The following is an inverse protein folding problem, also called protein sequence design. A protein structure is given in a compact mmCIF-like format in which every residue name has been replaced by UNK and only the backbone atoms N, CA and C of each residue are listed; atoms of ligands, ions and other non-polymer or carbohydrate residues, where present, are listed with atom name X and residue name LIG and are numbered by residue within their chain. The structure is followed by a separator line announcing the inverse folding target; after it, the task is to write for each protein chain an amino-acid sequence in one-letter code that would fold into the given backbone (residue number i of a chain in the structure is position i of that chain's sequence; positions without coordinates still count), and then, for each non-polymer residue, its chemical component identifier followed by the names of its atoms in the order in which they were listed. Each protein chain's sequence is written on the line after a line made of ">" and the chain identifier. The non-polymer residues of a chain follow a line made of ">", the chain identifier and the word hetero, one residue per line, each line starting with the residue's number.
data_IF_225316109296
#
_entry.id   IF_225316109296
#
_cell.length_a   1.000
_cell.length_b   1.000
_cell.length_c   1.000
_cell.angle_alpha   90.00
_cell.angle_beta   90.00
_cell.angle_gamma   90.00
#
_symmetry.space_group_name_H-M   'P 1'
#
loop_
_entity.id
_entity.type
_entity.pdbx_description
1 polymer ?
#
# COMPACT_ATOMS: atom_id res chain seq x y z
N UNK A 1 -61.22 -13.24 -28.44
CA UNK A 1 -60.97 -11.48 -27.85
C UNK A 1 -60.53 -11.85 -26.32
N UNK A 2 -58.95 -11.52 -26.53
CA UNK A 2 -57.98 -11.88 -25.57
C UNK A 2 -57.21 -10.55 -24.95
N UNK A 3 -57.61 -10.22 -23.84
CA UNK A 3 -57.47 -9.20 -22.84
C UNK A 3 -56.33 -8.81 -22.73
N UNK A 4 -55.87 -7.70 -23.45
CA UNK A 4 -54.38 -7.65 -23.29
C UNK A 4 -54.21 -6.77 -21.81
N UNK A 5 -53.81 -6.95 -20.47
CA UNK A 5 -52.82 -6.39 -19.70
C UNK A 5 -52.13 -5.28 -19.90
N UNK A 6 -52.50 -4.54 -20.55
CA UNK A 6 -51.98 -3.11 -20.23
C UNK A 6 -50.94 -3.18 -19.01
N UNK A 7 -49.57 -3.16 -18.63
CA UNK A 7 -48.95 -3.26 -17.29
C UNK A 7 -48.80 -1.58 -17.41
N UNK A 8 -49.61 -0.52 -16.45
CA UNK A 8 -49.15 0.87 -15.97
C UNK A 8 -47.78 0.57 -15.50
N UNK A 9 -47.09 1.58 -16.10
CA UNK A 9 -45.29 1.84 -15.60
C UNK A 9 -45.61 2.45 -14.37
N UNK A 10 -45.64 1.23 -12.84
CA UNK A 10 -45.39 1.31 -11.57
C UNK A 10 -44.50 2.43 -11.77
N UNK A 11 -44.88 3.79 -11.49
CA UNK A 11 -43.64 4.40 -10.70
C UNK A 11 -42.82 3.96 -9.89
N UNK A 12 -41.19 4.15 -10.58
CA UNK A 12 -39.76 3.71 -9.70
C UNK A 12 -40.01 5.06 -8.57
N UNK A 13 -40.79 4.55 -7.46
CA UNK A 13 -40.40 5.48 -6.27
C UNK A 13 -39.22 4.88 -5.72
N UNK A 14 -38.48 5.83 -6.28
CA UNK A 14 -37.07 5.76 -5.66
C UNK A 14 -36.71 5.38 -3.93
N UNK A 15 -36.51 4.25 -3.85
CA UNK A 15 -36.41 4.03 -2.20
C UNK A 15 -35.21 4.98 -1.21
N UNK A 16 -36.57 5.72 -0.31
CA UNK A 16 -35.33 6.70 -0.06
C UNK A 16 -34.00 6.34 0.81
N UNK A 17 -33.10 7.02 0.43
CA UNK A 17 -31.68 6.37 0.97
C UNK A 17 -31.75 5.87 2.66
N UNK A 18 -31.35 5.11 2.98
CA UNK A 18 -31.58 4.63 4.59
C UNK A 18 -30.50 5.29 5.41
N UNK A 19 -29.76 5.92 4.56
CA UNK A 19 -28.05 6.54 5.16
C UNK A 19 -27.77 7.99 4.97
N UNK A 20 -28.33 8.82 4.73
CA UNK A 20 -28.64 10.08 4.36
C UNK A 20 -27.17 11.20 4.29
N UNK A 21 -26.50 11.59 3.56
CA UNK A 21 -25.45 12.36 4.89
C UNK A 21 -24.13 11.65 4.59
N UNK A 22 -24.20 10.36 4.95
CA UNK A 22 -22.94 9.39 5.38
C UNK A 22 -22.26 9.58 4.09
N UNK A 23 -20.83 8.94 4.30
CA UNK A 23 -19.67 8.92 3.22
C UNK A 23 -20.04 7.90 2.28
N UNK A 24 -20.93 7.25 2.25
CA UNK A 24 -21.10 5.97 1.62
C UNK A 24 -22.47 6.13 0.81
N UNK A 25 -23.45 6.93 1.28
CA UNK A 25 -24.38 8.01 0.79
C UNK A 25 -23.50 8.39 -0.41
N UNK A 26 -23.01 9.61 -0.38
CA UNK A 26 -22.22 10.99 -1.09
C UNK A 26 -21.25 9.97 -2.10
N UNK A 27 -20.95 8.69 -1.94
CA UNK A 27 -20.20 7.86 -2.94
C UNK A 27 -21.05 6.98 -3.81
N UNK A 28 -22.54 6.71 -3.87
CA UNK A 28 -23.26 5.91 -3.91
C UNK A 28 -23.41 5.85 -5.88
N UNK A 29 -22.51 6.85 -6.43
CA UNK A 29 -22.52 6.76 -7.95
C UNK A 29 -21.65 5.82 -8.27
N UNK A 30 -20.62 5.61 -7.33
CA UNK A 30 -19.32 4.67 -7.81
C UNK A 30 -20.39 3.14 -7.62
N UNK A 31 -21.31 2.84 -6.58
CA UNK A 31 -21.89 1.61 -7.17
C UNK A 31 -22.47 1.43 -8.15
N UNK A 32 -23.27 2.16 -8.70
CA UNK A 32 -24.36 2.58 -9.73
C UNK A 32 -23.51 1.65 -11.12
N UNK A 33 -22.12 2.11 -11.01
CA UNK A 33 -21.21 1.76 -12.32
C UNK A 33 -20.68 0.81 -12.44
N UNK A 34 -21.01 -0.21 -11.21
CA UNK A 34 -21.26 -1.70 -11.54
C UNK A 34 -22.20 -2.88 -12.30
N UNK A 35 -22.10 -2.99 -13.38
CA UNK A 35 -22.57 -4.46 -14.36
C UNK A 35 -22.80 -5.36 -14.00
N UNK A 36 -22.37 -5.94 -12.81
CA UNK A 36 -22.46 -7.80 -12.47
C UNK A 36 -21.33 -8.75 -13.26
N UNK A 37 -20.57 -7.99 -14.12
CA UNK A 37 -19.82 -8.69 -15.37
C UNK A 37 -18.55 -9.66 -14.58
N UNK A 38 -18.37 -9.52 -13.17
CA UNK A 38 -17.61 -10.53 -12.37
C UNK A 38 -16.33 -10.73 -13.17
N UNK A 39 -15.52 -9.73 -13.83
CA UNK A 39 -14.32 -9.91 -14.29
C UNK A 39 -13.45 -9.39 -12.80
N UNK A 40 -14.03 -8.76 -11.80
CA UNK A 40 -13.22 -8.41 -10.65
C UNK A 40 -12.82 -9.53 -9.77
N UNK A 41 -13.44 -10.95 -9.71
CA UNK A 41 -13.43 -11.99 -9.14
C UNK A 41 -12.14 -12.51 -8.59
N UNK A 42 -11.09 -12.87 -10.14
CA UNK A 42 -10.16 -13.46 -10.19
C UNK A 42 -9.10 -12.59 -10.11
N UNK A 43 -9.49 -11.52 -9.42
CA UNK A 43 -8.80 -10.66 -8.61
C UNK A 43 -8.37 -10.08 -8.07
N UNK A 44 -9.61 -10.86 -6.89
CA UNK A 44 -9.55 -10.94 -5.65
C UNK A 44 -8.88 -11.25 -4.66
N UNK A 45 -8.13 -11.64 -4.10
CA UNK A 45 -7.27 -11.80 -3.23
C UNK A 45 -8.07 -12.70 -2.07
N UNK A 46 -9.19 -12.14 -1.26
CA UNK A 46 -9.70 -12.47 -0.52
C UNK A 46 -11.25 -13.42 -1.27
N UNK A 47 -11.74 -13.02 -1.88
CA UNK A 47 -12.13 -14.01 -2.91
C UNK A 47 -11.73 -15.83 -3.34
N UNK A 48 -10.70 -15.16 -4.11
CA UNK A 48 -9.72 -16.49 -4.31
C UNK A 48 -9.65 -17.20 -3.18
N UNK A 49 -9.45 -16.80 -1.90
CA UNK A 49 -8.78 -17.24 -0.77
C UNK A 49 -9.72 -18.24 0.17
N UNK A 50 -10.84 -17.77 0.27
CA UNK A 50 -11.96 -17.80 1.35
C UNK A 50 -13.57 -18.47 0.02
N UNK A 51 -13.68 -18.62 -1.21
CA UNK A 51 -14.67 -19.11 -2.07
C UNK A 51 -15.97 -18.66 -1.23
N UNK A 52 -16.45 -17.13 -0.92
CA UNK A 52 -17.33 -16.81 -0.43
C UNK A 52 -17.40 -15.38 -1.51
N UNK A 53 -18.94 -15.15 -1.92
CA UNK A 53 -18.94 -14.19 -2.99
C UNK A 53 -19.18 -13.32 -1.87
N UNK A 54 -19.82 -12.69 -0.84
CA UNK A 54 -19.73 -11.92 -0.18
C UNK A 54 -18.30 -10.98 0.15
N UNK A 55 -17.26 -11.73 -0.05
CA UNK A 55 -15.97 -11.38 -0.31
C UNK A 55 -14.98 -11.43 -1.52
N UNK A 56 -16.16 -10.82 -2.06
CA UNK A 56 -15.93 -10.84 -3.29
C UNK A 56 -15.93 -8.95 -3.78
N UNK A 57 -15.61 -8.05 -4.99
CA UNK A 57 -15.60 -7.06 -4.64
C UNK A 57 -17.34 -6.55 -5.56
N UNK A 58 -17.72 -7.74 -5.67
CA UNK A 58 -19.02 -7.66 -6.88
C UNK A 58 -19.87 -8.09 -5.56
N UNK A 59 -19.84 -8.63 -4.45
CA UNK A 59 -21.00 -9.29 -3.05
C UNK A 59 -20.54 -7.97 -2.61
N UNK A 60 -19.18 -7.47 -2.37
CA UNK A 60 -19.29 -6.11 -1.45
C UNK A 60 -19.93 -5.38 -1.81
N UNK A 61 -20.42 -4.80 -2.97
CA UNK A 61 -20.94 -3.87 -3.82
C UNK A 61 -22.97 -4.39 -3.62
N UNK A 62 -23.11 -5.37 -3.87
CA UNK A 62 -24.33 -5.69 -3.63
C UNK A 62 -24.94 -4.98 -1.43
N UNK A 63 -23.72 -5.64 -1.25
CA UNK A 63 -23.66 -5.32 0.57
C UNK A 63 -23.69 -3.44 0.85
N UNK A 64 -23.24 -3.07 -0.03
CA UNK A 64 -22.79 -1.40 0.03
C UNK A 64 -24.08 -0.72 -0.73
N UNK A 65 -24.97 -1.15 -0.95
CA UNK A 65 -26.33 -1.15 -1.95
C UNK A 65 -27.07 -1.40 -1.17
N UNK A 66 -27.26 -2.50 -0.45
CA UNK A 66 -28.48 -3.34 0.82
C UNK A 66 -28.10 -2.18 1.74
N UNK A 67 -26.71 -1.62 2.30
CA UNK A 67 -26.91 -0.46 3.40
C UNK A 67 -27.54 0.74 3.00
N UNK A 68 -27.39 0.93 1.80
CA UNK A 68 -28.26 2.43 1.11
C UNK A 68 -30.06 2.17 1.09
N UNK A 69 -30.28 0.92 0.63
CA UNK A 69 -32.09 0.94 1.21
C UNK A 69 -32.14 0.68 1.99
N UNK A 70 -31.67 0.05 3.34
CA UNK A 70 -31.50 -0.60 4.10
C UNK A 70 -32.12 -1.72 4.70
N UNK A 71 -31.82 -2.92 3.66
CA UNK A 71 -32.14 -4.24 3.85
C UNK A 71 -31.03 -5.06 4.39
N UNK A 72 -30.23 -4.27 4.80
CA UNK A 72 -29.48 -4.73 5.67
C UNK A 72 -28.74 -3.85 6.56
N UNK A 73 -28.24 -4.19 7.59
CA UNK A 73 -28.02 -3.05 8.86
C UNK A 73 -26.28 -2.69 8.82
N UNK A 74 -25.86 -1.20 9.30
CA UNK A 74 -24.48 -1.12 9.44
C UNK A 74 -24.25 -1.88 10.60
N UNK A 75 -24.83 -2.71 11.68
CA UNK A 75 -24.86 -3.00 12.70
C UNK A 75 -24.96 -4.54 12.52
N UNK A 76 -25.20 -4.68 11.53
CA UNK A 76 -24.86 -6.56 11.36
C UNK A 76 -23.47 -6.96 11.01
N UNK A 77 -23.10 -7.42 12.24
CA UNK A 77 -21.60 -8.31 12.50
C UNK A 77 -21.15 -8.61 11.21
N UNK A 78 -22.41 -9.60 10.59
CA UNK A 78 -21.83 -10.11 9.07
C UNK A 78 -21.21 -9.31 8.05
N UNK A 79 -22.01 -8.40 7.96
CA UNK A 79 -21.47 -7.49 6.81
C UNK A 79 -20.76 -6.61 7.38
N UNK A 80 -20.54 -6.38 8.55
CA UNK A 80 -18.78 -5.84 9.13
C UNK A 80 -17.93 -6.68 8.68
N UNK A 81 -17.78 -7.84 8.97
CA UNK A 81 -16.65 -8.82 8.68
C UNK A 81 -16.41 -9.12 7.25
N UNK A 82 -17.61 -8.97 6.44
CA UNK A 82 -17.27 -8.78 5.16
C UNK A 82 -16.32 -7.51 4.84
N UNK A 83 -17.03 -6.43 5.45
CA UNK A 83 -16.20 -5.43 4.78
C UNK A 83 -14.96 -5.28 5.37
N UNK A 84 -14.46 -5.82 6.52
CA UNK A 84 -13.33 -5.45 6.95
C UNK A 84 -12.50 -6.83 6.76
N UNK A 85 -12.38 -7.68 6.52
CA UNK A 85 -11.82 -8.64 5.18
C UNK A 85 -11.61 -8.32 3.88
N UNK A 86 -11.95 -7.20 3.55
CA UNK A 86 -11.40 -6.53 2.28
C UNK A 86 -9.93 -6.01 2.65
N UNK A 87 -8.74 -6.30 2.00
CA UNK A 87 -7.78 -5.79 1.78
C UNK A 87 -7.16 -4.38 0.96
N UNK A 88 -8.19 -3.97 0.62
CA UNK A 88 -8.00 -2.72 0.00
C UNK A 88 -7.04 -2.41 -0.44
N UNK A 89 -6.69 -3.43 -1.39
CA UNK A 89 -5.63 -3.80 -3.10
C UNK A 89 -6.06 -3.11 -3.94
N UNK A 90 -6.83 -3.20 -4.31
CA UNK A 90 -7.90 -2.51 -5.96
C UNK A 90 -7.29 -2.79 -6.78
N UNK A 91 -6.91 -4.26 -6.94
CA UNK A 91 -7.32 -4.90 -7.44
C UNK A 91 -7.72 -5.10 -8.68
N UNK A 92 -9.31 -5.26 -8.07
CA UNK A 92 -10.63 -5.19 -8.71
C UNK A 92 -10.94 -3.82 -9.41
N UNK A 93 -10.36 -2.80 -9.45
CA UNK A 93 -10.21 -1.68 -10.25
C UNK A 93 -9.11 -1.91 -11.39
N UNK A 94 -8.50 -2.23 -11.73
CA UNK A 94 -7.42 -2.63 -12.52
C UNK A 94 -7.89 -3.80 -13.69
N UNK A 95 -9.36 -4.61 -13.24
CA UNK A 95 -9.60 -6.05 -13.78
C UNK A 95 -11.12 -5.32 -14.08
N UNK A 96 -11.57 -4.24 -13.73
CA UNK A 96 -12.96 -3.85 -13.59
C UNK A 96 -13.27 -3.15 -15.42
N UNK A 97 -13.92 -3.06 -16.42
CA UNK A 97 -13.89 -2.62 -17.22
C UNK A 97 -15.14 -0.72 -17.55
N UNK A 98 -16.23 -1.05 -16.51
CA UNK A 98 -16.86 0.04 -15.90
C UNK A 98 -16.37 0.94 -15.21
N UNK A 99 -15.04 0.69 -14.68
CA UNK A 99 -14.41 1.67 -13.80
C UNK A 99 -14.84 2.25 -12.75
N UNK A 100 -15.60 0.97 -12.05
CA UNK A 100 -15.78 1.21 -10.25
C UNK A 100 -14.75 1.88 -9.52
N UNK A 101 -15.05 2.85 -8.65
CA UNK A 101 -13.98 3.57 -7.94
C UNK A 101 -14.13 2.45 -6.64
N UNK A 102 -13.64 1.53 -6.84
CA UNK A 102 -13.81 0.54 -5.84
C UNK A 102 -12.96 0.96 -4.30
N UNK A 103 -11.91 1.39 -4.21
CA UNK A 103 -11.06 1.58 -3.26
C UNK A 103 -11.59 3.37 -2.26
N UNK A 104 -12.10 4.22 -2.60
CA UNK A 104 -13.19 5.29 -2.56
C UNK A 104 -14.87 4.63 -2.09
N UNK A 105 -15.03 4.03 -2.85
CA UNK A 105 -16.06 2.81 -2.25
C UNK A 105 -16.05 2.29 -0.75
N UNK A 106 -15.05 1.64 -0.52
CA UNK A 106 -14.59 0.69 0.49
C UNK A 106 -14.65 1.85 1.66
N UNK A 107 -13.59 2.65 1.57
CA UNK A 107 -13.15 3.88 2.56
C UNK A 107 -14.47 4.81 3.10
N UNK A 108 -15.05 4.97 1.85
CA UNK A 108 -16.75 5.57 2.68
C UNK A 108 -17.78 4.89 3.62
N UNK A 109 -17.57 3.48 2.88
CA UNK A 109 -18.32 1.95 3.56
C UNK A 109 -17.86 2.18 5.10
N UNK A 110 -16.22 1.80 5.08
CA UNK A 110 -15.90 1.60 6.92
C UNK A 110 -16.16 3.09 7.25
N UNK A 111 -16.05 4.11 6.79
CA UNK A 111 -15.91 5.60 7.53
C UNK A 111 -17.73 5.67 7.61
N UNK A 112 -18.41 4.94 7.69
CA UNK A 112 -20.07 4.80 7.74
C UNK A 112 -19.85 4.36 8.55
N UNK A 113 -19.58 2.80 8.65
CA UNK A 113 -19.83 1.90 9.41
C UNK A 113 -18.68 2.29 11.07
N UNK A 114 -18.02 2.90 10.81
CA UNK A 114 -17.33 3.96 12.01
C UNK A 114 -18.34 4.81 12.84
N UNK A 115 -18.93 5.37 12.60
CA UNK A 115 -20.25 6.20 13.00
C UNK A 115 -20.98 5.24 13.77
N UNK A 116 -21.06 3.88 13.79
CA UNK A 116 -21.97 3.15 14.58
C UNK A 116 -21.01 1.94 15.81
N UNK A 117 -19.96 1.74 15.45
CA UNK A 117 -19.35 0.54 15.39
C UNK A 117 -17.70 1.23 15.19
N UNK A 118 -17.38 0.56 16.63
CA UNK A 118 -15.74 0.96 17.10
C UNK A 118 -14.75 -0.04 16.24
N UNK A 119 -13.77 -0.07 15.92
CA UNK A 119 -12.81 -0.94 15.48
C UNK A 119 -12.22 -1.88 16.78
N UNK A 120 -11.66 -3.13 15.93
CA UNK A 120 -11.14 -3.91 17.26
C UNK A 120 -10.05 -3.33 18.20
N UNK A 121 -9.96 -3.71 19.00
CA UNK A 121 -8.77 -2.69 20.18
C UNK A 121 -7.67 -2.61 19.89
N UNK A 122 -7.11 -4.14 19.51
CA UNK A 122 -5.48 -3.69 18.17
C UNK A 122 -5.75 -2.41 17.40
N UNK A 123 -6.38 -2.84 16.47
CA UNK A 123 -6.87 -1.58 15.58
C UNK A 123 -6.32 -0.03 16.54
N UNK A 124 -7.55 -0.04 17.15
CA UNK A 124 -7.47 1.06 17.78
C UNK A 124 -6.28 1.62 18.79
N UNK A 125 -5.44 0.40 19.10
CA UNK A 125 -4.12 1.01 20.06
C UNK A 125 -3.19 0.83 18.68
N UNK A 126 -3.25 0.28 17.78
CA UNK A 126 -2.44 0.48 16.58
C UNK A 126 -2.22 2.21 15.72
N UNK A 127 -3.82 2.21 15.26
CA UNK A 127 -4.35 3.60 14.90
C UNK A 127 -3.68 4.77 15.82
N UNK A 128 -3.90 4.71 16.98
CA UNK A 128 -3.75 5.58 17.91
C UNK A 128 -1.80 5.73 18.21
N UNK A 129 -1.36 4.90 18.13
CA UNK A 129 -0.20 4.75 18.13
C UNK A 129 0.66 5.69 16.61
N UNK A 130 0.06 5.08 15.66
CA UNK A 130 0.36 5.70 14.31
C UNK A 130 -0.20 7.41 14.31
N UNK A 131 -1.07 7.91 15.28
CA UNK A 131 -1.79 9.55 15.15
C UNK A 131 -0.83 10.14 15.97
N UNK A 132 -0.32 9.58 16.87
CA UNK A 132 1.20 10.61 17.88
C UNK A 132 2.17 10.03 17.85
N UNK A 133 3.02 11.52 16.89
CA UNK A 133 4.39 10.73 16.55
C UNK A 133 4.85 10.77 17.73
N UNK A 134 5.14 10.87 19.33
CA UNK A 134 5.68 10.79 20.30
C UNK A 134 5.77 8.93 20.72
N UNK A 135 4.31 8.44 20.28
CA UNK A 135 4.19 7.29 20.56
C UNK A 135 4.82 6.47 19.62
N UNK A 136 4.83 6.66 18.51
CA UNK A 136 5.09 6.00 17.19
C UNK A 136 6.92 5.96 17.68
N UNK A 137 7.16 7.52 17.50
CA UNK A 137 8.58 7.38 18.20
C UNK A 137 9.25 6.42 18.92
N UNK A 138 8.84 6.17 20.28
CA UNK A 138 8.97 5.52 20.98
C UNK A 138 8.30 3.56 20.55
N UNK A 139 7.47 3.19 20.01
CA UNK A 139 7.50 2.13 19.12
C UNK A 139 8.69 1.35 18.51
N UNK A 140 8.82 2.75 17.40
CA UNK A 140 10.03 2.45 16.37
C UNK A 140 11.17 1.99 17.15
N UNK A 141 11.53 2.60 18.26
CA UNK A 141 12.73 2.73 18.68
C UNK A 141 12.86 1.50 19.54
N UNK A 142 11.84 1.14 20.28
CA UNK A 142 11.56 0.02 21.21
C UNK A 142 11.92 -1.28 20.30
N UNK A 143 11.07 -1.17 18.88
CA UNK A 143 11.45 -2.38 17.67
C UNK A 143 12.72 -2.48 17.06
N UNK A 144 13.27 -1.13 16.92
CA UNK A 144 14.94 -0.83 17.02
C UNK A 144 16.05 -1.58 17.77
N UNK A 145 15.57 -1.66 19.11
CA UNK A 145 15.81 -1.96 20.49
C UNK A 145 15.98 -3.85 20.20
N UNK A 146 15.08 -3.81 20.28
CA UNK A 146 14.54 -5.23 20.12
C UNK A 146 15.21 -6.15 19.01
N UNK A 147 15.23 -5.57 17.68
CA UNK A 147 15.80 -5.97 16.76
C UNK A 147 17.58 -5.84 16.49
N UNK A 148 18.19 -5.02 17.74
CA UNK A 148 19.41 -5.23 17.96
C UNK A 148 19.99 -6.28 18.50
N UNK A 149 18.73 -6.88 19.83
CA UNK A 149 19.13 -7.78 20.77
C UNK A 149 18.89 -9.06 19.99
N UNK A 150 18.18 -9.05 18.67
CA UNK A 150 17.92 -10.30 18.18
C UNK A 150 16.60 -11.00 18.52
N UNK A 151 15.51 -10.44 19.82
CA UNK A 151 14.58 -10.67 19.82
C UNK A 151 13.42 -11.43 18.88
N UNK A 152 13.59 -10.72 17.93
CA UNK A 152 12.39 -11.19 16.61
C UNK A 152 12.64 -12.01 15.94
N UNK A 153 14.09 -12.29 16.03
CA UNK A 153 14.47 -14.06 15.03
C UNK A 153 14.25 -14.84 16.35
N UNK A 154 14.39 -15.04 17.30
CA UNK A 154 14.11 -15.93 18.83
C UNK A 154 12.76 -16.11 18.63
N UNK A 155 12.19 -14.89 18.52
CA UNK A 155 10.42 -15.29 18.55
C UNK A 155 9.68 -15.63 17.57
N UNK A 156 10.42 -15.28 16.36
CA UNK A 156 9.57 -15.36 15.11
C UNK A 156 7.93 -16.84 14.65
N UNK A 157 9.16 -17.51 15.29
CA UNK A 157 8.62 -18.86 15.37
C UNK A 157 7.17 -19.28 16.15
N UNK A 158 7.25 -18.36 17.21
CA UNK A 158 6.32 -18.10 18.24
C UNK A 158 4.55 -18.25 17.43
N UNK A 159 3.50 -18.80 18.52
CA UNK A 159 2.24 -18.79 17.80
C UNK A 159 1.49 -17.76 17.58
N UNK A 160 0.54 -17.15 16.87
CA UNK A 160 0.07 -16.55 16.80
C UNK A 160 0.08 -14.60 16.17
N UNK A 161 -0.18 -13.91 16.46
CA UNK A 161 -0.11 -12.84 15.87
C UNK A 161 1.66 -12.28 16.72
N UNK A 162 1.94 -12.79 18.01
CA UNK A 162 3.39 -12.14 18.43
C UNK A 162 4.47 -12.50 17.49
N UNK A 163 4.61 -14.01 16.93
CA UNK A 163 5.18 -14.45 15.78
C UNK A 163 5.11 -14.11 14.69
N UNK A 164 4.05 -13.77 14.47
CA UNK A 164 3.93 -12.95 13.01
C UNK A 164 4.48 -11.79 12.91
N UNK A 165 4.12 -10.69 14.45
CA UNK A 165 4.33 -9.44 14.38
C UNK A 165 6.51 -9.45 14.61
N UNK A 166 6.83 -10.11 15.42
CA UNK A 166 8.34 -10.84 15.44
C UNK A 166 8.89 -10.83 13.67
N UNK A 167 8.51 -11.59 13.55
CA UNK A 167 8.76 -11.75 12.11
C UNK A 167 8.85 -11.31 11.68
N UNK A 168 7.63 -10.23 11.17
CA UNK A 168 8.06 -8.73 10.37
C UNK A 168 8.98 -8.00 10.75
N UNK A 169 8.92 -7.72 12.38
CA UNK A 169 9.75 -6.80 12.77
C UNK A 169 11.83 -7.56 12.08
N UNK A 170 11.63 -8.77 12.32
CA UNK A 170 12.75 -9.50 11.94
C UNK A 170 13.45 -9.06 10.61
N UNK A 171 12.35 -9.40 9.25
CA UNK A 171 12.54 -9.14 8.41
C UNK A 171 12.70 -7.42 7.93
N UNK A 172 12.56 -6.26 8.36
CA UNK A 172 13.33 -5.01 8.44
C UNK A 172 14.62 -4.80 8.63
N UNK A 173 15.51 -6.08 8.87
CA UNK A 173 16.61 -5.76 8.98
C UNK A 173 17.36 -5.75 7.41
N UNK A 174 18.52 -4.71 6.64
CA UNK A 174 18.27 -4.65 5.76
C UNK A 174 19.79 -5.74 5.23
N UNK A 175 18.93 -6.51 4.19
CA UNK A 175 19.69 -7.47 3.97
C UNK A 175 20.89 -7.00 3.25
N UNK A 176 21.04 -5.68 2.23
CA UNK A 176 22.29 -5.59 1.61
C UNK A 176 23.18 -4.74 2.46
N UNK A 177 24.39 -4.55 2.44
CA UNK A 177 25.00 -3.38 3.07
C UNK A 177 25.65 -2.38 1.75
N UNK A 178 25.22 -1.64 2.07
CA UNK A 178 25.75 -0.15 1.24
C UNK A 178 27.04 0.30 1.55
N UNK A 179 28.11 0.47 1.13
CA UNK A 179 29.07 1.33 1.52
C UNK A 179 28.64 2.48 0.44
N UNK A 180 29.11 4.11 1.58
CA UNK A 180 28.78 5.19 1.16
C UNK A 180 29.84 5.43 0.08
N UNK A 181 29.82 6.48 -1.18
CA UNK A 181 30.20 6.46 -2.04
C UNK A 181 29.81 7.54 -2.43
N UNK A 182 30.83 8.41 -3.52
CA UNK A 182 30.39 10.07 -3.59
C UNK A 182 29.60 10.00 -3.94
N UNK A 183 29.26 10.93 -4.05
CA UNK A 183 27.43 12.17 -5.29
C UNK A 183 27.81 13.10 -5.84
N UNK A 184 27.19 12.86 -6.96
CA UNK A 184 27.58 13.73 -7.72
C UNK A 184 27.21 15.36 -7.20
N UNK A 185 27.97 16.40 -7.36
CA UNK A 185 28.20 17.83 -7.09
C UNK A 185 27.20 18.72 -7.64
N UNK A 186 26.69 18.26 -9.01
CA UNK A 186 25.70 19.46 -9.64
C UNK A 186 24.76 18.00 -10.00
N UNK A 187 23.17 18.95 -10.16
CA UNK A 187 21.88 18.59 -10.50
C UNK A 187 21.66 18.92 -11.44
N UNK A 188 21.44 18.07 -12.53
CA UNK A 188 20.60 18.25 -14.27
C UNK A 188 19.35 18.13 -14.16
N UNK A 189 18.25 17.75 -13.19
CA UNK A 189 16.66 17.19 -12.99
C UNK A 189 16.13 18.05 -12.61
N UNK A 190 16.53 19.00 -11.56
CA UNK A 190 15.88 19.57 -10.42
C UNK A 190 15.66 19.19 -9.18
N UNK A 191 14.37 19.49 -8.16
CA UNK A 191 14.86 19.38 -6.95
C UNK A 191 13.76 18.52 -7.10
N UNK A 192 14.21 17.48 -5.79
CA UNK A 192 12.67 16.24 -5.47
C UNK A 192 13.49 16.32 -3.72
N UNK A 193 12.28 16.30 -2.90
CA UNK A 193 12.04 16.31 -1.90
C UNK A 193 11.34 14.63 -1.84
N UNK A 194 12.31 13.34 -0.44
CA UNK A 194 11.65 12.38 -0.32
C UNK A 194 10.89 12.50 1.03
N UNK A 195 9.44 11.57 0.55
CA UNK A 195 8.73 11.29 1.94
C UNK A 195 9.36 10.56 2.74
N UNK A 196 9.65 10.87 3.82
CA UNK A 196 10.54 10.17 4.62
C UNK A 196 10.05 8.55 5.27
N UNK A 197 8.24 9.05 5.70
CA UNK A 197 7.47 8.52 5.76
C UNK A 197 7.76 7.87 7.59
N UNK A 198 6.84 7.35 8.31
CA UNK A 198 6.58 6.43 9.51
C UNK A 198 7.45 5.10 9.24
N UNK A 199 7.43 4.17 8.67
CA UNK A 199 7.70 2.58 8.95
C UNK A 199 9.15 2.85 8.23
N UNK A 200 9.35 3.16 7.04
CA UNK A 200 10.17 3.23 6.32
C UNK A 200 11.06 4.04 6.90
N UNK A 201 11.33 5.81 7.76
CA UNK A 201 12.29 6.28 8.27
C UNK A 201 12.25 5.64 9.81
N UNK A 202 11.35 4.63 10.59
CA UNK A 202 11.60 4.00 11.73
C UNK A 202 12.37 2.86 11.79
N UNK A 203 11.96 2.07 10.73
CA UNK A 203 12.65 0.15 10.57
C UNK A 203 13.33 0.38 9.24
N UNK A 204 13.25 0.80 8.19
CA UNK A 204 14.13 0.55 6.59
C UNK A 204 14.44 2.24 6.65
N UNK A 205 15.22 3.05 7.42
CA UNK A 205 16.13 3.88 7.25
C UNK A 205 17.30 3.83 5.95
N UNK A 206 17.90 2.19 6.16
CA UNK A 206 18.74 2.66 4.96
C UNK A 206 18.13 2.72 3.44
N UNK A 207 16.83 2.22 3.51
CA UNK A 207 16.32 2.33 1.88
C UNK A 207 15.84 3.77 1.91
N UNK A 208 15.11 4.89 2.95
CA UNK A 208 15.51 6.20 2.43
C UNK A 208 16.48 6.69 1.55
N UNK A 209 17.95 6.34 3.28
CA UNK A 209 19.22 7.24 2.66
C UNK A 209 19.60 6.43 1.19
N UNK A 210 19.16 5.32 0.83
CA UNK A 210 19.50 4.76 -0.25
C UNK A 210 18.77 5.35 -1.97
N UNK A 211 17.44 5.60 -1.26
CA UNK A 211 16.62 6.47 -1.95
C UNK A 211 17.10 7.71 -2.15
N UNK A 212 17.71 8.62 -1.34
CA UNK A 212 18.70 9.99 -1.86
C UNK A 212 19.56 9.56 -2.82
N UNK A 213 20.46 8.87 -2.31
CA UNK A 213 21.97 8.49 -3.07
C UNK A 213 21.66 7.94 -4.44
N UNK A 214 20.68 6.85 -4.56
CA UNK A 214 20.18 6.48 -6.08
C UNK A 214 19.27 7.89 -6.71
N UNK A 215 18.87 8.68 -6.29
CA UNK A 215 18.27 9.94 -6.63
C UNK A 215 19.42 10.84 -7.42
N UNK A 216 20.20 11.13 -6.35
CA UNK A 216 21.25 12.39 -6.89
C UNK A 216 22.48 11.45 -7.68
N UNK A 217 22.74 10.52 -7.92
CA UNK A 217 23.97 9.83 -8.81
C UNK A 217 22.71 9.58 -10.31
N UNK A 218 21.07 10.31 -10.65
CA UNK A 218 20.30 10.04 -11.62
C UNK A 218 20.41 11.24 -11.70
N UNK A 219 21.16 12.50 -10.82
CA UNK A 219 20.72 13.90 -11.39
C UNK A 219 19.97 14.76 -10.80
N UNK A 220 18.70 14.45 -9.62
CA UNK A 220 18.26 14.97 -9.00
C UNK A 220 19.26 15.51 -7.96
N UNK A 221 18.65 16.40 -7.15
CA UNK A 221 18.97 17.55 -5.98
C UNK A 221 17.96 17.47 -4.93
N UNK A 222 18.52 16.38 -4.17
CA UNK A 222 17.81 16.19 -3.01
C UNK A 222 17.12 17.15 -1.91
N UNK A 223 16.02 17.66 -1.75
CA UNK A 223 16.33 18.40 -0.87
C UNK A 223 15.33 18.39 0.46
N UNK A 224 15.75 18.80 1.23
CA UNK A 224 15.09 17.99 2.86
C UNK A 224 13.70 19.17 3.13
N UNK A 225 12.96 18.09 3.46
CA UNK A 225 11.50 18.65 3.99
C UNK A 225 11.19 18.39 5.36
N UNK A 226 11.43 18.84 6.24
CA UNK A 226 11.43 19.29 7.81
C UNK A 226 9.77 18.86 8.10
N UNK A 227 9.42 18.67 9.61
CA UNK A 227 7.81 18.48 9.39
C UNK A 227 7.13 17.71 8.98
N UNK A 228 7.25 16.85 8.16
CA UNK A 228 6.81 15.71 7.71
C UNK A 228 6.52 14.58 8.33
N UNK A 229 5.00 13.62 8.22
CA UNK A 229 4.76 12.64 8.92
C UNK A 229 4.34 11.28 8.17
N UNK A 230 3.42 10.58 8.95
CA UNK A 230 2.64 9.24 8.24
C UNK A 230 1.86 10.03 6.95
N UNK A 231 1.95 9.27 6.39
CA UNK A 231 0.77 9.66 5.24
C UNK A 231 -0.95 9.57 5.14
N UNK A 232 -1.07 8.87 6.31
CA UNK A 232 -1.98 8.89 6.88
C UNK A 232 -3.41 7.35 5.98
N UNK A 233 -2.66 6.76 5.25
CA UNK A 233 -3.33 5.73 4.86
C UNK A 233 -3.55 4.57 5.91
N UNK A 234 -3.21 4.15 6.92
CA UNK A 234 -3.78 3.33 7.25
C UNK A 234 -5.01 3.43 8.77
N UNK A 235 -5.31 5.24 8.69
CA UNK A 235 -6.62 5.93 8.81
C UNK A 235 -7.57 5.82 7.91
N UNK A 236 -7.46 6.38 6.76
CA UNK A 236 -7.91 6.05 5.55
C UNK A 236 -8.47 4.79 5.57
N UNK A 237 -7.73 3.52 5.15
CA UNK A 237 -7.87 2.26 4.93
C UNK A 237 -9.07 1.81 6.24
N UNK A 238 -8.88 2.31 7.35
CA UNK A 238 -9.59 1.68 8.32
C UNK A 238 -11.26 2.61 8.77
N UNK A 239 -10.87 3.07 7.92
CA UNK A 239 -12.71 4.61 8.00
C UNK A 239 -12.39 5.47 9.13
N UNK A 240 -11.47 6.25 9.51
CA UNK A 240 -11.25 7.12 10.30
C UNK A 240 -10.97 8.36 9.77
N UNK A 241 -11.06 8.41 8.37
CA UNK A 241 -11.01 9.98 7.88
C UNK A 241 -10.65 11.08 8.38
N UNK A 242 -11.11 11.23 9.29
CA UNK A 242 -10.48 12.63 10.09
C UNK A 242 -9.37 12.83 10.37
N UNK A 243 -8.95 11.93 11.11
CA UNK A 243 -7.69 11.68 11.61
C UNK A 243 -6.59 11.59 10.30
N UNK A 244 -7.03 10.85 9.44
CA UNK A 244 -6.12 10.72 7.60
C UNK A 244 -5.79 11.96 7.02
N UNK A 245 -7.22 12.72 7.50
CA UNK A 245 -7.34 14.11 6.97
C UNK A 245 -6.00 15.18 7.52
N UNK A 246 -5.89 15.26 9.22
CA UNK A 246 -5.25 15.75 9.87
C UNK A 246 -3.95 16.00 9.35
N UNK A 247 -3.52 13.80 9.15
CA UNK A 247 -2.53 13.67 8.38
C UNK A 247 -1.66 14.50 7.41
N UNK A 248 -2.87 14.35 6.53
CA UNK A 248 -2.93 15.06 5.21
C UNK A 248 -2.61 16.85 5.08
N UNK A 249 -2.86 17.18 5.83
CA UNK A 249 -3.16 18.44 5.96
C UNK A 249 -1.39 19.08 6.74
N UNK A 250 -1.35 18.39 7.62
CA UNK A 250 0.40 18.15 8.52
C UNK A 250 0.99 17.91 6.88
N UNK A 251 1.26 16.86 6.31
CA UNK A 251 2.16 16.94 5.50
C UNK A 251 1.89 17.71 3.95
N UNK A 252 0.54 17.76 3.67
CA UNK A 252 0.68 19.33 2.61
C UNK A 252 1.56 20.52 3.21
N UNK A 253 1.23 21.27 4.34
CA UNK A 253 2.00 22.22 5.01
C UNK A 253 3.28 21.61 4.76
N UNK A 254 4.02 20.58 5.33
CA UNK A 254 5.34 20.59 5.17
C UNK A 254 5.78 20.57 3.68
N UNK A 255 5.53 20.26 2.85
CA UNK A 255 6.20 20.02 1.40
C UNK A 255 5.60 21.66 0.80
N UNK A 256 4.76 22.49 1.30
CA UNK A 256 4.88 23.69 0.46
C UNK A 256 6.05 24.63 0.49
N UNK A 257 6.74 24.05 1.69
CA UNK A 257 7.64 24.63 2.16
C UNK A 257 9.18 24.47 0.93
N UNK A 258 8.77 23.29 0.17
CA UNK A 258 9.66 23.14 -1.21
C UNK A 258 8.65 23.01 -2.34
N UNK A 259 8.28 24.32 -2.76
CA UNK A 259 6.68 24.26 -3.33
C UNK A 259 7.18 23.70 -4.75
N UNK A 260 8.25 23.96 -5.72
CA UNK A 260 8.89 23.33 -6.90
C UNK A 260 9.55 22.12 -7.03
N UNK A 261 9.75 21.59 -5.87
CA UNK A 261 10.23 20.03 -5.86
C UNK A 261 8.96 18.87 -5.91
N UNK A 262 9.74 17.90 -6.51
CA UNK A 262 9.07 16.71 -7.12
C UNK A 262 8.66 15.87 -5.64
N UNK A 263 8.35 15.36 -5.38
CA UNK A 263 7.91 14.57 -3.97
C UNK A 263 7.96 13.08 -4.37
N UNK A 264 9.21 12.65 -3.86
CA UNK A 264 9.74 11.22 -3.76
C UNK A 264 8.68 10.36 -2.91
N UNK A 265 8.65 9.58 -3.02
CA UNK A 265 8.30 8.09 -2.71
C UNK A 265 8.60 6.80 -2.40
N UNK A 266 9.11 6.14 -1.49
CA UNK A 266 9.86 4.86 -1.94
C UNK A 266 8.44 4.07 -0.75
N UNK A 267 7.37 4.24 -0.81
CA UNK A 267 6.45 3.30 -0.42
C UNK A 267 5.29 3.24 -1.11
N UNK A 268 4.72 2.16 -1.91
CA UNK A 268 3.88 1.86 -2.45
C UNK A 268 2.26 2.61 -1.97
N UNK A 269 1.81 2.05 -0.64
CA UNK A 269 0.81 2.76 -0.25
C UNK A 269 0.83 4.34 0.12
N UNK A 270 2.04 4.59 0.64
CA UNK A 270 2.23 6.11 0.76
C UNK A 270 2.17 7.11 -0.36
N UNK A 271 2.69 6.49 -1.61
CA UNK A 271 2.29 7.16 -2.97
C UNK A 271 1.03 6.95 -3.43
N UNK A 272 0.36 5.90 -3.38
CA UNK A 272 -1.24 6.04 -3.53
C UNK A 272 -2.10 6.96 -2.67
N UNK A 273 -1.50 7.47 -1.40
CA UNK A 273 -1.91 8.00 -0.38
C UNK A 273 -1.87 9.01 -0.85
N UNK A 274 -0.90 9.76 -1.06
CA UNK A 274 -0.52 10.94 -1.26
C UNK A 274 -1.27 11.96 -2.66
N UNK A 275 -1.23 10.90 -3.75
CA UNK A 275 -1.92 11.66 -5.03
C UNK A 275 -3.12 10.90 -4.86
N UNK A 276 -3.85 10.59 -3.97
CA UNK A 276 -5.26 10.76 -3.38
C UNK A 276 -5.48 11.58 -2.39
N UNK A 277 -4.70 13.17 -2.06
CA UNK A 277 -4.91 13.65 -1.25
C UNK A 277 -5.86 14.29 -1.64
N UNK A 278 -6.07 14.51 -2.84
CA UNK A 278 -7.02 15.85 -3.43
C UNK A 278 -8.63 15.08 -3.49
N UNK A 279 -8.33 14.12 -3.66
CA UNK A 279 -9.59 13.11 -3.34
C UNK A 279 -10.16 13.30 -1.54
N UNK A 280 -9.10 12.91 -0.67
CA UNK A 280 -9.69 13.34 0.56
C UNK A 280 -9.60 14.20 1.21
N UNK A 281 -9.61 15.51 0.44
CA UNK A 281 -9.71 16.44 0.88
C UNK A 281 -10.93 17.36 -0.13
N UNK A 282 -11.73 16.72 -0.91
CA UNK A 282 -12.29 17.33 -1.96
C UNK A 282 -13.56 18.30 -1.36
N UNK A 283 -13.88 17.93 -0.54
CA UNK A 283 -14.81 18.97 0.50
C UNK A 283 -14.29 19.63 1.39
N UNK A 284 -13.09 19.70 1.11
CA UNK A 284 -12.38 21.30 1.83
C UNK A 284 -12.19 22.05 1.66
N UNK A 285 -13.02 23.27 1.13
CA UNK A 285 -12.48 24.52 0.40
C UNK A 285 -11.38 25.11 0.92
N UNK A 286 -10.59 25.21 2.00
CA UNK A 286 -9.23 25.61 2.24
C UNK A 286 -8.05 24.49 2.20
N UNK A 287 -8.43 23.24 1.71
CA UNK A 287 -7.17 22.66 1.12
C UNK A 287 -7.32 21.86 -0.13
N UNK A 288 -8.67 21.57 -0.48
CA UNK A 288 -8.62 20.80 -1.47
C UNK A 288 -7.78 21.71 -3.12
N UNK A 289 -7.54 22.65 -3.05
CA UNK A 289 -6.52 23.58 -4.09
C UNK A 289 -5.14 22.90 -3.88
N UNK A 290 -5.07 23.20 -2.31
CA UNK A 290 -3.63 22.58 -1.77
C UNK A 290 -2.87 21.75 -2.07
N UNK A 291 -4.28 20.61 -1.40
CA UNK A 291 -3.98 18.99 -1.49
C UNK A 291 -3.79 18.58 -3.62
N UNK A 292 -4.26 19.36 -4.36
CA UNK A 292 -4.41 18.97 -5.61
C UNK A 292 -3.05 19.67 -6.27
N UNK A 293 -2.37 20.50 -5.51
CA UNK A 293 -0.53 20.88 -5.86
C UNK A 293 0.21 20.00 -5.40
N UNK A 294 -0.08 19.32 -4.21
CA UNK A 294 0.54 18.21 -3.62
C UNK A 294 0.69 16.78 -4.20
N UNK A 295 -0.69 16.42 -4.37
CA UNK A 295 -1.21 15.10 -5.34
C UNK A 295 -0.33 15.48 -6.62
N UNK A 296 -0.32 16.27 -7.70
CA UNK A 296 0.39 16.31 -9.00
C UNK A 296 1.95 16.52 -8.49
N UNK A 297 2.82 16.55 -7.36
CA UNK A 297 4.37 16.61 -7.28
C UNK A 297 4.22 15.27 -6.63
N UNK A 298 3.69 14.20 -6.52
CA UNK A 298 3.85 12.96 -5.82
C UNK A 298 4.22 11.89 -7.04
N UNK A 299 5.55 11.67 -6.57
CA UNK A 299 6.15 10.48 -7.56
C UNK A 299 6.81 9.47 -6.89
N UNK A 300 6.17 7.79 -7.50
CA UNK A 300 7.14 6.86 -6.90
C UNK A 300 8.71 6.90 -7.28
N UNK A 301 9.52 6.72 -6.46
CA UNK A 301 10.90 6.93 -6.34
C UNK A 301 11.30 6.37 -7.51
N UNK A 302 11.08 4.78 -8.21
CA UNK A 302 11.15 3.74 -9.10
C UNK A 302 10.24 5.08 -10.59
N UNK A 303 9.58 5.45 -10.56
CA UNK A 303 8.54 6.64 -11.33
C UNK A 303 10.02 7.75 -11.84
N UNK A 304 10.74 8.95 -10.80
CA UNK A 304 11.37 9.53 -10.85
C UNK A 304 12.66 8.62 -11.57
N UNK A 305 13.25 7.93 -11.33
CA UNK A 305 14.50 6.77 -11.43
C UNK A 305 14.15 6.74 -12.95
N UNK A 306 13.31 5.86 -13.50
CA UNK A 306 12.91 5.63 -14.80
C UNK A 306 12.24 6.71 -15.78
N UNK A 307 12.30 7.96 -15.28
CA UNK A 307 11.92 9.05 -16.03
C UNK A 307 13.16 9.83 -16.30
N UNK A 308 14.23 9.46 -15.62
CA UNK A 308 15.60 10.34 -15.53
C UNK A 308 16.63 9.34 -16.41
N UNK A 309 15.98 7.55 -16.88
CA UNK A 309 16.95 6.85 -17.49
C UNK A 309 17.89 6.18 -16.40
N UNK A 310 17.43 5.44 -15.76
CA UNK A 310 18.44 4.86 -14.65
C UNK A 310 19.59 4.91 -15.18
N UNK A 311 21.13 5.28 -14.53
CA UNK A 311 22.17 4.87 -14.70
C UNK A 311 22.62 3.65 -14.53
N UNK A 312 23.54 2.61 -15.33
CA UNK A 312 24.02 1.54 -15.28
C UNK A 312 24.91 1.39 -14.42
N UNK A 313 24.66 0.06 -13.79
CA UNK A 313 25.60 -0.19 -12.79
C UNK A 313 25.77 -1.99 -12.40
N UNK A 314 27.26 -2.37 -11.64
CA UNK A 314 26.75 -4.01 -11.89
C UNK A 314 26.80 -4.30 -10.37
N UNK A 315 26.60 -5.15 -9.98
CA UNK A 315 26.64 -6.14 -8.74
C UNK A 315 27.66 -6.75 -8.92
N UNK A 316 28.30 -7.06 -7.69
CA UNK A 316 30.00 -7.82 -8.17
C UNK A 316 29.81 -8.95 -7.96
N UNK A 317 28.30 -10.06 -8.23
CA UNK A 317 28.49 -11.19 -8.46
C UNK A 317 27.13 -10.97 -9.27
N UNK A 318 26.91 -12.23 -9.76
CA UNK A 318 25.56 -12.93 -10.07
C UNK A 318 24.33 -12.97 -9.15
N UNK A 319 23.48 -12.55 -9.16
CA UNK A 319 22.45 -12.53 -8.50
C UNK A 319 20.70 -12.83 -8.94
N UNK A 320 20.51 -13.92 -8.50
CA UNK A 320 19.40 -14.63 -9.22
C UNK A 320 18.15 -13.95 -8.26
N UNK A 321 16.79 -13.02 -8.85
CA UNK A 321 16.04 -12.71 -8.11
C UNK A 321 14.84 -13.24 -8.93
N UNK A 322 13.56 -12.96 -7.76
CA UNK A 322 12.31 -12.21 -8.50
C UNK A 322 11.55 -11.07 -7.87
N UNK A 323 10.37 -10.86 -8.50
CA UNK A 323 9.83 -9.38 -8.51
C UNK A 323 8.68 -9.44 -8.11
N UNK A 324 8.03 -9.07 -6.82
CA UNK A 324 6.70 -8.93 -6.56
C UNK A 324 6.46 -7.37 -6.89
N UNK A 325 5.06 -7.38 -7.34
CA UNK A 325 4.40 -5.66 -7.47
C UNK A 325 3.23 -5.48 -6.79
N UNK A 326 3.90 -4.68 -5.97
CA UNK A 326 2.80 -4.27 -4.96
C UNK A 326 1.67 -3.67 -5.31
N UNK A 327 0.39 -4.33 -4.57
CA UNK A 327 -0.69 -3.51 -5.52
C UNK A 327 -1.29 -2.17 -5.61
N UNK A 328 -0.80 -0.89 -4.35
CA UNK A 328 -1.02 -0.31 -4.30
C UNK A 328 0.48 0.37 -5.69
N UNK A 329 1.34 0.02 -5.90
CA UNK A 329 1.65 0.40 -6.85
C UNK A 329 1.08 0.08 -8.28
N UNK A 330 0.87 -0.63 -8.38
CA UNK A 330 0.47 -1.59 -9.73
C UNK A 330 -0.94 -0.90 -9.90
N UNK A 331 -2.46 -1.28 -8.88
CA UNK A 331 -3.02 -1.00 -8.69
C UNK A 331 -3.60 0.49 -8.50
N UNK A 332 -3.35 0.58 -7.78
CA UNK A 332 -3.31 2.23 -7.38
C UNK A 332 -3.03 3.66 -7.94
N UNK A 333 -1.82 3.18 -8.68
CA UNK A 333 -0.93 4.19 -9.06
C UNK A 333 -0.59 3.80 -10.34
N UNK A 334 -0.85 2.87 -11.04
CA UNK A 334 -0.75 2.09 -12.35
C UNK A 334 0.18 2.27 -13.05
N UNK A 335 1.47 1.89 -11.63
CA UNK A 335 2.78 1.90 -12.61
C UNK A 335 3.39 0.68 -12.39
N UNK A 336 3.70 -0.23 -13.74
CA UNK A 336 4.23 -1.43 -13.80
C UNK A 336 5.03 -1.60 -14.34
N UNK A 337 5.64 -0.74 -15.04
CA UNK A 337 7.46 -0.56 -16.28
C UNK A 337 8.33 0.29 -14.66
N UNK A 338 8.11 1.43 -14.21
CA UNK A 338 8.88 1.96 -13.64
C UNK A 338 10.01 0.88 -12.70
N UNK A 339 9.48 0.01 -11.61
CA UNK A 339 9.73 -0.89 -10.98
C UNK A 339 11.23 -1.71 -11.79
N UNK A 340 10.74 -2.33 -13.11
CA UNK A 340 11.26 -3.27 -13.73
C UNK A 340 12.69 -2.45 -14.59
N UNK A 341 12.43 -1.08 -15.12
CA UNK A 341 13.23 -0.45 -15.83
C UNK A 341 14.37 -0.12 -14.89
N UNK A 342 13.98 0.48 -13.36
CA UNK A 342 15.30 0.15 -12.39
C UNK A 342 16.16 -0.96 -12.00
N UNK A 343 15.19 -1.93 -12.09
CA UNK A 343 16.07 -3.80 -11.96
C UNK A 343 16.94 -3.80 -13.48
N UNK A 344 16.32 -3.39 -14.57
CA UNK A 344 17.06 -3.35 -15.88
C UNK A 344 18.33 -2.74 -16.26
N UNK A 345 18.46 -1.83 -15.46
CA UNK A 345 19.59 -1.12 -15.21
C UNK A 345 20.96 -1.67 -14.05
N UNK A 346 20.99 -2.78 -13.83
CA UNK A 346 21.55 -3.49 -12.65
C UNK A 346 22.38 -4.09 -14.14
N UNK A 347 23.50 -4.71 -13.94
CA UNK A 347 24.37 -5.91 -13.96
C UNK A 347 24.19 -6.75 -13.29
N UNK A 348 25.00 -8.13 -13.70
CA UNK A 348 24.62 -9.67 -13.04
C UNK A 348 23.63 -9.69 -12.27
N UNK A 349 22.77 -9.03 -12.62
CA UNK A 349 21.23 -9.41 -12.16
C UNK A 349 20.31 -10.36 -12.91
N UNK A 350 19.40 -11.33 -12.52
CA UNK A 350 18.90 -12.21 -13.41
C UNK A 350 17.64 -12.36 -12.68
N UNK A 351 16.48 -11.56 -13.69
CA UNK A 351 15.18 -11.70 -13.28
C UNK A 351 14.27 -12.74 -13.57
N UNK A 352 13.96 -14.05 -12.64
CA UNK A 352 13.05 -15.17 -12.76
C UNK A 352 11.45 -14.26 -12.96
N UNK A 353 10.80 -14.56 -13.48
CA UNK A 353 8.69 -14.52 -13.30
C UNK A 353 8.13 -14.89 -12.20
N UNK A 354 7.76 -14.26 -11.21
CA UNK A 354 6.88 -14.88 -10.53
C UNK A 354 5.26 -14.65 -10.79
N UNK A 355 5.11 -16.17 -11.09
CA UNK A 355 3.59 -16.22 -11.13
C UNK A 355 2.91 -15.78 -9.79
N UNK A 356 1.60 -15.09 -10.42
CA UNK A 356 0.67 -14.16 -9.15
C UNK A 356 1.63 -12.76 -8.68
N UNK A 357 2.72 -12.28 -9.52
CA UNK A 357 3.56 -11.42 -8.88
C UNK A 357 2.12 -10.32 -8.40
N UNK A 358 1.14 -9.90 -9.28
CA UNK A 358 0.44 -8.94 -9.11
C UNK A 358 -0.88 -9.12 -7.82
N UNK A 359 -1.00 -9.97 -7.00
CA UNK A 359 -1.69 -10.93 -6.62
C UNK A 359 -1.26 -10.14 -5.42
N UNK A 360 -2.01 -9.92 -4.48
CA UNK A 360 -1.87 -9.66 -3.07
C UNK A 360 -0.94 -10.20 -2.46
N UNK A 361 -0.14 -9.71 -1.59
CA UNK A 361 0.75 -10.70 -0.23
C UNK A 361 -0.42 -10.54 1.04
N UNK A 362 -0.95 -10.29 1.20
CA UNK A 362 -1.92 -10.30 2.28
C UNK A 362 -1.70 -9.14 3.47
N UNK A 363 -0.38 -8.35 3.54
CA UNK A 363 0.21 -7.24 4.45
C UNK A 363 -1.30 -6.07 4.66
N UNK A 364 -1.83 -5.54 3.59
CA UNK A 364 -2.93 -4.59 3.83
C UNK A 364 -2.66 -3.78 4.71
N UNK A 365 -1.72 -3.17 5.20
CA UNK A 365 -1.31 -2.16 6.61
C UNK A 365 -0.89 -2.79 7.69
N UNK A 366 -2.18 -2.69 8.43
CA UNK A 366 -2.42 -3.51 10.17
C UNK A 366 -3.32 -4.80 9.90
N UNK A 367 -4.18 -4.97 8.97
CA UNK A 367 -5.17 -6.28 8.19
C UNK A 367 -4.07 -7.92 8.84
N UNK A 368 -3.26 -8.02 8.65
CA UNK A 368 -2.48 -9.21 8.82
C UNK A 368 -1.73 -9.45 10.35
N UNK A 369 -2.51 -8.44 11.54
CA UNK A 369 -2.73 -8.03 12.45
C UNK A 369 -3.73 -8.77 12.64
N UNK A 370 -4.97 -8.31 12.62
CA UNK A 370 -6.68 -8.25 12.77
C UNK A 370 -7.25 -9.28 12.28
N UNK A 371 -6.53 -9.78 11.06
CA UNK A 371 -6.93 -10.98 10.44
C UNK A 371 -6.03 -11.93 10.04
N UNK A 372 -5.02 -12.24 10.58
CA UNK A 372 -4.00 -13.24 10.46
C UNK A 372 -4.52 -14.62 9.80
N UNK A 373 -5.60 -15.41 10.35
CA UNK A 373 -6.16 -16.60 8.84
C UNK A 373 -6.21 -16.23 7.45
N UNK A 374 -7.22 -15.18 7.38
CA UNK A 374 -7.40 -14.61 6.12
C UNK A 374 -5.81 -14.13 5.28
N UNK A 375 -4.67 -13.31 6.17
CA UNK A 375 -3.76 -12.72 5.87
C UNK A 375 -2.87 -13.93 5.24
N UNK A 376 -2.84 -15.04 6.14
CA UNK A 376 -1.73 -16.21 5.96
C UNK A 376 -2.45 -17.10 4.76
N UNK A 377 -3.62 -17.07 4.11
CA UNK A 377 -4.41 -18.15 3.13
C UNK A 377 -4.22 -17.12 1.87
N UNK A 378 -4.15 -15.73 1.84
CA UNK A 378 -3.83 -15.06 1.09
C UNK A 378 -2.28 -14.81 0.29
N UNK A 379 -1.40 -15.14 1.35
CA UNK A 379 0.05 -14.96 1.37
C UNK A 379 0.20 -16.62 0.93
N UNK A 380 -0.17 -17.89 0.71
CA UNK A 380 0.24 -18.61 0.91
C UNK A 380 0.33 -19.08 -0.39
N UNK A 381 -0.01 -19.06 -1.57
CA UNK A 381 0.14 -19.11 -2.90
C UNK A 381 1.61 -18.14 -3.01
N UNK A 382 1.66 -17.07 -2.91
CA UNK A 382 2.42 -16.11 -2.98
C UNK A 382 3.92 -16.94 -2.50
N UNK A 383 3.72 -17.41 -1.63
CA UNK A 383 5.17 -18.06 -0.61
C UNK A 383 5.58 -19.61 -1.84
N UNK A 384 4.66 -19.93 -2.32
CA UNK A 384 4.86 -21.32 -2.94
C UNK A 384 5.56 -20.68 -4.53
N UNK A 385 5.01 -19.83 -5.25
CA UNK A 385 5.39 -19.45 -6.13
C UNK A 385 6.69 -19.12 -6.19
N UNK A 386 7.24 -17.67 -5.07
CA UNK A 386 8.42 -18.15 -4.86
C UNK A 386 9.63 -18.84 -4.61
N UNK A 387 8.91 -20.05 -4.01
CA UNK A 387 9.55 -20.87 -3.71
C UNK A 387 10.24 -21.67 -5.07
N UNK A 388 9.04 -21.75 -5.80
CA UNK A 388 9.00 -22.29 -7.64
C UNK A 388 9.94 -21.50 -8.31
N UNK A 389 10.35 -20.39 -7.99
CA UNK A 389 11.51 -19.60 -8.79
C UNK A 389 13.00 -19.85 -8.85
N UNK A 390 13.27 -20.59 -7.75
CA UNK A 390 14.80 -20.83 -6.81
C UNK A 390 15.46 -18.86 -6.84
N UNK A 391 14.39 -18.44 -6.73
CA UNK A 391 15.56 -17.28 -6.60
C UNK A 391 15.60 -16.94 -5.27
N UNK A 392 17.03 -16.37 -5.00
CA UNK A 392 17.72 -15.66 -3.90
C UNK A 392 17.04 -14.80 -2.53
N UNK A 393 16.31 -13.57 -3.88
CA UNK A 393 15.81 -12.90 -3.41
C UNK A 393 14.73 -12.53 -3.80
N UNK A 394 13.29 -12.17 -3.31
CA UNK A 394 12.30 -11.20 -3.98
C UNK A 394 12.57 -9.82 -3.70
N UNK A 395 12.05 -8.82 -4.63
CA UNK A 395 12.30 -7.43 -4.52
C UNK A 395 10.68 -6.98 -4.47
N UNK A 396 10.69 -6.09 -3.86
CA UNK A 396 9.22 -5.47 -3.75
C UNK A 396 9.65 -3.77 -3.33
N UNK A 397 8.69 -3.18 -3.90
CA UNK A 397 8.97 -1.40 -3.47
C UNK A 397 7.75 -0.74 -2.35
N UNK A 398 7.31 -1.94 -1.19
CA UNK A 398 6.51 -1.38 -0.35
C UNK A 398 7.00 -2.01 0.96
N UNK A 399 7.28 -1.30 2.25
CA UNK A 399 7.37 -1.89 3.15
C UNK A 399 6.71 -3.06 3.81
N UNK A 400 5.20 -2.61 3.64
CA UNK A 400 4.36 -3.89 4.06
C UNK A 400 4.43 -4.82 3.21
N UNK A 401 4.67 -4.93 1.93
CA UNK A 401 4.68 -6.21 0.86
C UNK A 401 6.38 -7.05 1.79
N UNK A 402 7.27 -6.04 1.53
CA UNK A 402 8.53 -6.82 2.47
C UNK A 402 8.34 -7.30 3.85
N UNK A 403 7.46 -6.78 5.01
CA UNK A 403 7.84 -7.17 5.95
C UNK A 403 6.98 -9.11 5.60
N UNK A 404 5.53 -8.68 5.12
CA UNK A 404 4.85 -10.08 4.92
C UNK A 404 5.01 -10.69 4.27
N UNK A 405 6.02 -10.55 3.49
CA UNK A 405 7.01 -11.61 2.62
C UNK A 405 7.75 -12.08 3.42
N UNK A 406 8.39 -11.09 3.58
CA UNK A 406 9.90 -12.03 4.43
C UNK A 406 9.39 -12.70 5.63
N UNK A 407 8.64 -11.83 6.83
CA UNK A 407 7.96 -12.91 7.59
C UNK A 407 7.20 -14.74 7.59
N UNK A 408 6.55 -14.08 6.26
CA UNK A 408 6.04 -15.65 5.93
C UNK A 408 7.21 -16.69 5.54
N UNK A 409 8.59 -16.24 4.56
CA UNK A 409 9.56 -17.29 4.72
C UNK A 409 10.21 -17.36 5.42
N UNK A 410 10.53 -16.75 6.19
CA UNK A 410 11.39 -16.74 7.37
C UNK A 410 10.68 -17.69 8.44
N UNK A 411 9.57 -17.72 8.75
CA UNK A 411 8.57 -18.71 8.80
C UNK A 411 8.26 -19.98 8.70
N UNK A 412 8.77 -19.53 7.34
CA UNK A 412 8.85 -21.51 6.78
C UNK A 412 9.89 -22.04 6.91
N UNK A 413 11.24 -20.93 7.01
CA UNK A 413 12.32 -21.96 6.98
C UNK A 413 13.19 -21.78 5.77
N UNK A 414 12.66 -20.61 4.51
CA UNK A 414 13.16 -20.53 3.70
C UNK A 414 14.92 -19.51 3.78
N UNK A 415 15.59 -20.11 3.38
CA UNK A 415 16.61 -18.54 2.79
C UNK A 415 16.55 -17.63 2.02
N UNK A 416 15.42 -17.62 1.61
CA UNK A 416 15.18 -16.25 0.57
C UNK A 416 14.91 -14.93 1.06
N UNK A 417 15.34 -14.30 1.02
CA UNK A 417 15.20 -12.61 1.34
C UNK A 417 14.41 -11.82 0.42
N UNK A 418 14.20 -10.80 1.21
CA UNK A 418 13.14 -9.81 0.54
C UNK A 418 13.90 -8.20 0.55
N UNK A 419 14.27 -7.52 -0.50
CA UNK A 419 14.69 -6.40 -0.46
C UNK A 419 13.92 -5.13 -1.17
N UNK A 420 14.14 -4.15 -1.50
CA UNK A 420 13.57 -3.00 -1.75
C UNK A 420 14.26 -2.47 -3.24
N UNK A 421 13.79 -2.38 -4.57
CA UNK A 421 14.46 -2.61 -5.79
C UNK A 421 15.42 -1.30 -5.82
N UNK A 422 15.36 -0.22 -4.52
CA UNK A 422 16.31 0.86 -4.36
C UNK A 422 17.39 0.50 -3.82
N UNK A 423 17.24 -0.56 -2.57
CA UNK A 423 18.48 -0.72 -2.40
C UNK A 423 19.64 -1.71 -3.31
N UNK A 424 18.74 -2.67 -4.00
CA UNK A 424 19.89 -2.80 -4.97
C UNK A 424 20.55 -2.05 -6.06
N UNK A 425 19.87 -0.96 -6.94
CA UNK A 425 20.65 -0.39 -7.14
C UNK A 425 21.50 1.02 -6.78
N UNK A 426 21.78 0.69 -5.45
CA UNK A 426 22.35 2.07 -4.82
C UNK A 426 23.27 0.34 -4.19
N UNK A 427 23.36 -0.77 -3.98
CA UNK A 427 24.15 -1.37 -3.79
C UNK A 427 25.27 -2.09 -4.80
N UNK A 428 24.39 -1.70 -6.76
CA UNK A 428 25.44 -1.37 -7.71
C UNK A 428 26.15 -0.84 -7.42
N UNK A 429 25.50 0.86 -7.77
CA UNK A 429 26.08 1.90 -7.68
C UNK A 429 27.37 1.94 -6.88
N UNK A 430 27.37 1.59 -5.40
CA UNK A 430 28.58 1.30 -4.67
C UNK A 430 29.13 0.39 -4.85
N UNK A 431 29.38 -0.99 -5.80
CA UNK A 431 29.83 -1.83 -6.14
C UNK A 431 30.95 -1.17 -7.09
N UNK A 432 30.21 -0.46 -7.74
CA UNK A 432 30.95 0.54 -9.39
C UNK A 432 32.06 1.69 -8.83
N UNK A 433 31.41 1.80 -8.00
CA UNK A 433 32.41 3.34 -7.18
C UNK A 433 33.46 2.92 -6.89
N UNK A 434 33.95 1.94 -6.94
CA UNK A 434 35.07 0.82 -5.89
C UNK A 434 36.00 0.15 -6.66
N UNK A 435 35.39 0.29 -8.12
CA UNK A 435 36.49 -0.04 -9.29
C UNK A 435 36.90 0.92 -9.78
#
# INVERSE_FOLDING_TARGET
>A
MRDAHRMTATELVATPCALPGTPLALASAGIDACVHCGFCLQACPTYLALEDENDSPRGRLVLMRGLLDGDVSLTDPVVQQHMDRCLGCRGCETACPSGVPYGQLLEATRATMRRVASPPWIARIILATFASRPLLALALAGGRIARALGLPLLLARAPGRIGSGMAMLASTRAVLRTRTYALPTQSTLGDVTLLRGCVMQGLQTATNDATVRTLAVNGYRVVETSAQGCCGALHAHAGDLATARTMARANITAFEATPDALIAINAAGCGAMLKEYAHLLHDDPAWHARAVAVSARARDATELLAAAGPKRASLPAPLHITSDAPCHLQHAQRLTTPPLAVLDAIGNLTRVPLEGCDQCCGSAGIYNLIEPAVSDAVLAPKLRNIAATGATLVVTGNPGCLMQIGAGLLRAGSAVRVVHPIDLLDAAYAADSVT
#
